data_IF_522772166487
#
_entry.id   IF_522772166487
#
_cell.length_a   1.000
_cell.length_b   1.000
_cell.length_c   1.000
_cell.angle_alpha   90.00
_cell.angle_beta   90.00
_cell.angle_gamma   90.00
#
_symmetry.space_group_name_H-M   'P 1'
#
loop_
_entity.id
_entity.type
_entity.pdbx_description
1 polymer ?
#
# COMPACT_ATOMS: atom_id res chain seq x y z
N UNK A 1 10.35 39.80 -29.73
CA UNK A 1 11.70 39.71 -28.91
C UNK A 1 10.62 39.17 -27.42
N UNK A 2 11.16 38.22 -27.08
CA UNK A 2 10.33 37.44 -25.92
C UNK A 2 11.18 37.78 -24.96
N UNK A 3 10.75 38.40 -23.53
CA UNK A 3 11.12 38.04 -22.37
C UNK A 3 10.93 36.46 -22.19
N UNK A 4 11.70 35.86 -21.03
CA UNK A 4 11.43 34.61 -20.18
C UNK A 4 10.90 35.49 -19.07
N UNK A 5 9.46 34.66 -18.69
CA UNK A 5 9.19 34.40 -17.28
C UNK A 5 10.20 33.26 -16.42
N UNK A 6 11.17 34.26 -15.81
CA UNK A 6 11.61 33.50 -14.96
C UNK A 6 10.82 32.94 -13.27
N UNK A 7 10.04 32.06 -13.51
CA UNK A 7 9.57 31.78 -12.04
C UNK A 7 10.58 30.65 -11.50
N UNK A 8 11.15 31.34 -10.03
CA UNK A 8 11.94 30.71 -8.87
C UNK A 8 11.13 29.73 -8.46
N UNK A 9 10.76 28.27 -8.81
CA UNK A 9 10.83 27.77 -7.73
C UNK A 9 11.97 27.25 -6.87
N UNK A 10 11.32 27.76 -5.80
CA UNK A 10 12.47 27.90 -4.46
C UNK A 10 12.54 26.30 -4.10
N UNK A 11 13.76 25.83 -4.40
CA UNK A 11 13.66 24.16 -3.72
C UNK A 11 13.92 24.55 -2.55
N UNK A 12 13.07 24.29 -1.72
CA UNK A 12 13.27 23.68 -0.27
C UNK A 12 14.09 23.20 0.28
N UNK A 13 15.03 23.47 1.02
CA UNK A 13 16.19 22.53 1.57
C UNK A 13 15.54 21.24 2.43
N UNK A 14 16.33 20.42 1.89
CA UNK A 14 16.65 18.82 2.70
C UNK A 14 16.85 18.95 3.72
N UNK A 15 15.22 18.64 4.38
CA UNK A 15 15.97 19.07 6.20
C UNK A 15 16.94 18.53 6.74
N UNK A 16 17.83 18.95 7.25
CA UNK A 16 18.90 18.74 8.09
C UNK A 16 18.60 16.83 9.04
N UNK A 17 19.13 15.65 8.77
CA UNK A 17 19.70 15.00 9.69
C UNK A 17 19.98 15.63 11.11
N UNK A 18 17.91 15.36 11.77
CA UNK A 18 18.42 16.35 13.10
C UNK A 18 18.49 14.98 13.77
N UNK A 19 19.50 15.00 14.38
CA UNK A 19 19.94 13.99 16.15
C UNK A 19 19.47 12.47 16.06
N UNK A 20 18.43 12.26 15.86
CA UNK A 20 17.73 10.86 16.04
C UNK A 20 19.14 9.94 15.73
N UNK A 21 19.80 10.29 14.50
CA UNK A 21 20.57 9.03 13.79
C UNK A 21 22.13 7.74 15.33
N UNK A 22 21.92 8.64 16.31
CA UNK A 22 23.20 7.98 17.13
C UNK A 22 22.63 6.67 17.76
N UNK A 23 21.38 6.47 18.18
CA UNK A 23 21.33 5.02 18.89
C UNK A 23 22.08 3.66 18.06
N UNK A 24 22.71 3.17 18.72
CA UNK A 24 23.71 2.01 18.04
C UNK A 24 22.82 0.60 17.74
N UNK A 25 23.31 0.06 16.38
CA UNK A 25 22.13 -0.73 15.87
C UNK A 25 21.56 -2.26 16.97
N UNK A 26 22.68 -2.37 17.61
CA UNK A 26 22.27 -3.12 19.51
C UNK A 26 21.37 -2.67 19.78
N UNK A 27 20.96 -1.56 20.25
CA UNK A 27 20.22 -0.86 20.94
C UNK A 27 18.80 -0.63 20.51
N UNK A 28 18.47 -0.95 18.58
CA UNK A 28 17.19 -0.95 17.85
C UNK A 28 16.92 -2.33 18.00
N UNK A 29 15.15 -2.57 17.97
CA UNK A 29 14.64 -3.14 17.67
C UNK A 29 14.27 -3.87 16.40
N UNK A 30 13.92 -5.05 16.76
CA UNK A 30 13.66 -5.92 15.45
C UNK A 30 12.17 -5.39 14.63
N UNK A 31 12.43 -5.16 13.09
CA UNK A 31 11.25 -4.46 12.59
C UNK A 31 10.09 -5.48 13.43
N UNK A 32 9.83 -6.79 12.64
CA UNK A 32 8.62 -7.26 13.19
C UNK A 32 8.14 -6.79 14.41
N UNK A 33 8.98 -6.95 15.83
CA UNK A 33 8.54 -6.68 16.95
C UNK A 33 8.34 -4.99 17.11
N UNK A 34 8.91 -4.16 16.41
CA UNK A 34 8.50 -2.79 16.33
C UNK A 34 7.04 -3.01 15.69
N UNK A 35 6.66 -3.38 14.57
CA UNK A 35 5.41 -3.39 13.88
C UNK A 35 4.25 -4.25 14.61
N UNK A 36 4.87 -4.79 15.35
CA UNK A 36 3.42 -5.78 16.09
C UNK A 36 3.20 -4.85 17.25
N UNK A 37 4.21 -4.04 17.78
CA UNK A 37 4.21 -2.86 18.86
C UNK A 37 3.06 -1.99 17.96
N UNK A 38 3.32 -1.13 17.24
CA UNK A 38 2.78 -0.48 16.46
C UNK A 38 1.47 -0.79 16.09
N UNK A 39 1.40 -1.43 15.22
CA UNK A 39 0.26 -1.51 14.40
C UNK A 39 -0.94 -2.61 15.62
N UNK A 40 -0.35 -2.91 17.06
CA UNK A 40 -1.09 -3.50 18.18
C UNK A 40 -2.01 -4.45 17.59
N UNK A 41 -0.99 -5.13 16.69
CA UNK A 41 -1.30 -6.91 16.39
C UNK A 41 -1.07 -7.82 15.62
N UNK A 42 -0.70 -8.60 14.99
CA UNK A 42 0.25 -10.08 14.86
C UNK A 42 -0.13 -9.96 13.19
N UNK A 43 1.01 -9.95 12.54
CA UNK A 43 0.98 -10.39 10.65
C UNK A 43 -0.03 -11.37 10.75
N UNK A 44 -1.32 -11.54 9.62
CA UNK A 44 -1.66 -12.90 8.73
C UNK A 44 -0.52 -13.74 8.29
N UNK A 45 0.31 -12.93 7.83
CA UNK A 45 0.95 -14.28 7.47
C UNK A 45 3.00 -13.76 7.64
N UNK A 46 3.42 -14.30 7.90
CA UNK A 46 4.86 -14.12 7.96
C UNK A 46 6.11 -15.22 7.80
N UNK A 47 7.20 -14.59 7.36
CA UNK A 47 8.15 -15.77 6.94
C UNK A 47 9.29 -14.76 6.83
N UNK A 48 9.78 -15.02 7.84
CA UNK A 48 11.45 -14.78 8.36
C UNK A 48 12.42 -15.87 8.51
N UNK A 49 13.74 -15.28 8.05
CA UNK A 49 14.47 -16.35 8.02
C UNK A 49 16.06 -15.96 9.32
N UNK A 50 17.01 -16.97 9.32
CA UNK A 50 17.47 -16.61 10.92
C UNK A 50 18.15 -15.35 10.97
N UNK A 51 18.23 -14.47 9.80
CA UNK A 51 18.68 -13.16 9.92
C UNK A 51 17.33 -12.09 10.18
N UNK A 52 16.57 -12.54 10.48
CA UNK A 52 14.90 -11.46 10.33
C UNK A 52 14.63 -10.95 9.28
N UNK A 53 15.23 -11.39 8.05
CA UNK A 53 15.06 -11.06 6.57
C UNK A 53 13.66 -11.81 6.15
N UNK A 54 12.80 -10.85 5.90
CA UNK A 54 11.53 -11.89 4.89
C UNK A 54 10.43 -10.86 5.08
N UNK A 55 8.90 -11.69 4.34
CA UNK A 55 8.02 -11.03 4.31
C UNK A 55 6.79 -11.08 5.48
N UNK A 56 6.02 -10.09 6.07
CA UNK A 56 5.19 -9.97 6.73
C UNK A 56 3.97 -9.60 5.94
N UNK A 57 2.95 -9.99 5.95
CA UNK A 57 1.37 -9.74 5.60
C UNK A 57 0.61 -9.30 6.46
N UNK A 58 0.50 -7.92 6.69
CA UNK A 58 -0.62 -7.16 8.16
C UNK A 58 -1.87 -6.73 7.26
N UNK A 59 -2.54 -7.25 8.59
CA UNK A 59 -3.81 -6.00 8.22
C UNK A 59 -4.19 -5.27 9.92
N UNK A 60 -4.36 -4.29 9.71
CA UNK A 60 -4.55 -3.39 11.06
C UNK A 60 -5.74 -2.46 10.88
N UNK A 61 -6.13 -1.81 12.09
CA UNK A 61 -6.90 -1.01 12.16
C UNK A 61 -5.99 0.62 11.83
N UNK A 62 -6.70 1.74 12.32
CA UNK A 62 -6.33 2.89 11.56
C UNK A 62 -5.11 3.47 13.16
N UNK A 63 -3.74 3.70 12.18
CA UNK A 63 -2.47 3.88 13.05
C UNK A 63 -2.50 5.35 13.16
N UNK A 64 -1.81 5.50 14.31
CA UNK A 64 -1.69 6.81 14.71
C UNK A 64 -0.70 7.23 15.91
N UNK A 65 0.48 6.49 15.43
CA UNK A 65 2.02 6.25 16.35
C UNK A 65 2.61 6.63 15.93
N UNK A 66 3.74 6.28 16.50
CA UNK A 66 5.63 6.78 16.46
C UNK A 66 6.37 5.33 15.71
N UNK A 67 6.91 5.13 15.13
CA UNK A 67 7.71 3.85 14.39
C UNK A 67 9.06 4.40 14.90
N UNK A 68 9.58 3.65 15.75
CA UNK A 68 10.61 3.86 16.87
C UNK A 68 11.84 3.44 15.59
N UNK A 69 12.79 3.96 15.57
CA UNK A 69 14.44 2.97 14.88
C UNK A 69 14.12 1.95 14.95
N UNK A 70 13.97 1.42 13.77
CA UNK A 70 14.02 -0.30 13.44
C UNK A 70 15.79 -0.88 12.68
N UNK A 71 16.07 -2.00 13.44
CA UNK A 71 17.22 -2.48 12.77
C UNK A 71 17.14 -2.77 11.52
N UNK A 72 15.80 -3.26 10.95
CA UNK A 72 16.14 -3.70 9.38
C UNK A 72 15.21 -2.22 8.57
N UNK A 73 16.02 -2.14 7.22
CA UNK A 73 15.25 -1.56 6.22
C UNK A 73 13.64 -2.07 6.16
N UNK A 74 12.38 -1.86 5.87
CA UNK A 74 11.03 -1.77 5.60
C UNK A 74 10.66 -1.62 4.47
N UNK A 75 10.23 -1.82 3.71
CA UNK A 75 10.19 -1.75 2.28
C UNK A 75 8.10 -2.91 2.46
N UNK A 76 7.04 -1.28 1.93
CA UNK A 76 5.92 -1.80 2.00
C UNK A 76 5.14 -1.37 0.70
N UNK A 77 3.99 -2.52 0.10
CA UNK A 77 3.28 -2.32 -0.62
C UNK A 77 1.90 -2.64 -0.55
N UNK A 78 0.78 -1.38 -0.66
CA UNK A 78 0.13 -1.31 -0.17
C UNK A 78 -1.28 -2.26 -1.01
N UNK A 79 -2.19 -2.81 0.02
CA UNK A 79 -2.76 -4.29 -1.32
C UNK A 79 -4.32 -3.46 -1.08
N UNK A 80 -4.73 -2.63 -0.07
CA UNK A 80 -5.93 -2.09 0.40
C UNK A 80 -7.04 -1.04 -0.94
N UNK A 81 -7.91 -0.44 -0.22
CA UNK A 81 -8.27 0.76 -0.54
C UNK A 81 -7.99 2.28 -0.55
N UNK A 82 -7.86 3.02 -1.85
CA UNK A 82 -7.33 4.01 -2.04
C UNK A 82 -7.63 4.92 -0.31
N UNK A 83 -6.85 5.47 0.21
CA UNK A 83 -6.89 6.29 1.09
C UNK A 83 -5.84 7.15 1.56
N UNK A 84 -5.79 8.59 2.17
CA UNK A 84 -4.87 9.61 2.76
C UNK A 84 -4.08 9.12 3.91
N UNK A 85 -3.01 9.06 4.05
CA UNK A 85 -1.70 9.18 4.78
C UNK A 85 -0.89 10.56 4.41
N UNK A 86 -0.66 10.41 6.06
CA UNK A 86 0.36 11.63 6.37
C UNK A 86 1.70 11.23 7.31
N UNK A 87 3.14 11.24 7.32
CA UNK A 87 4.28 10.84 7.77
C UNK A 87 4.50 12.06 8.35
N UNK A 88 5.47 12.47 9.28
CA UNK A 88 5.80 13.56 10.20
C UNK A 88 6.90 12.64 11.04
N UNK A 89 8.07 13.60 10.47
CA UNK A 89 10.19 13.29 10.82
C UNK A 89 10.00 14.82 10.89
N UNK A 90 10.31 14.68 12.41
CA UNK A 90 10.92 16.27 13.04
C UNK A 90 9.98 17.12 12.64
N UNK A 91 10.18 18.41 12.17
CA UNK A 91 9.31 19.46 11.46
C UNK A 91 8.64 19.34 10.22
N UNK A 92 9.07 18.07 9.26
CA UNK A 92 8.64 18.21 7.98
C UNK A 92 7.94 17.05 8.14
N UNK A 93 6.29 17.17 7.29
CA UNK A 93 5.19 16.55 6.95
C UNK A 93 5.19 16.37 5.55
N UNK A 94 5.51 14.89 5.33
CA UNK A 94 5.46 14.24 4.15
C UNK A 94 3.90 13.75 3.65
N UNK A 95 2.75 14.04 2.71
CA UNK A 95 1.30 13.92 2.64
C UNK A 95 1.39 12.88 0.95
N UNK A 96 0.69 12.00 1.61
CA UNK A 96 0.28 10.61 0.40
C UNK A 96 -0.65 9.85 -0.04
N UNK A 97 -0.67 9.42 -0.65
CA UNK A 97 -2.12 8.12 -0.59
C UNK A 97 -1.68 7.13 -1.03
N UNK A 98 -1.79 6.14 -0.03
CA UNK A 98 -1.99 4.71 -0.37
C UNK A 98 -3.12 3.91 -1.37
N UNK A 99 -2.37 3.76 -2.25
CA UNK A 99 -3.08 3.11 -3.36
C UNK A 99 -2.28 2.04 -4.07
N UNK A 100 -2.63 1.22 -5.10
CA UNK A 100 -1.54 0.03 -5.88
C UNK A 100 -0.54 0.82 -6.38
N UNK A 101 0.81 -0.22 -6.40
CA UNK A 101 1.59 0.81 -7.28
C UNK A 101 2.62 1.98 -6.32
N UNK A 102 2.15 1.72 -5.07
CA UNK A 102 2.82 2.98 -4.83
C UNK A 102 4.15 2.30 -3.59
N UNK A 103 4.91 2.17 -3.45
CA UNK A 103 5.78 1.55 -2.27
C UNK A 103 5.96 3.06 -1.12
N UNK A 104 6.53 2.27 0.25
CA UNK A 104 6.94 3.05 1.27
C UNK A 104 8.15 2.40 1.71
N UNK A 105 9.21 3.32 1.73
CA UNK A 105 10.95 2.78 2.16
C UNK A 105 11.22 3.67 3.33
N UNK A 106 10.94 2.69 4.96
CA UNK A 106 11.68 3.72 5.81
C UNK A 106 12.98 2.72 6.27
N UNK A 107 14.01 3.56 5.99
CA UNK A 107 14.95 3.30 6.27
C UNK A 107 15.73 2.68 7.62
N UNK A 108 16.20 1.91 7.85
CA UNK A 108 16.58 1.17 9.13
C UNK A 108 17.14 2.53 9.76
N UNK A 109 17.22 2.24 11.04
CA UNK A 109 17.10 3.90 12.23
C UNK A 109 16.61 4.52 11.77
N UNK A 110 15.96 5.12 10.72
CA UNK A 110 14.72 5.73 11.09
C UNK A 110 13.75 6.20 11.85
N UNK A 111 13.48 7.40 12.56
CA UNK A 111 12.04 7.35 13.40
C UNK A 111 10.86 8.32 12.95
N UNK A 112 9.82 7.71 13.07
CA UNK A 112 8.40 8.54 12.06
C UNK A 112 7.25 8.69 12.50
N UNK A 113 6.37 9.81 13.10
CA UNK A 113 5.23 9.45 13.31
C UNK A 113 4.40 9.51 12.01
N UNK A 114 3.52 8.12 11.67
CA UNK A 114 2.57 7.83 10.96
C UNK A 114 0.77 7.97 11.39
N UNK A 115 0.32 9.33 10.40
CA UNK A 115 -1.35 9.27 10.96
C UNK A 115 -2.47 8.46 9.54
N UNK A 116 -2.40 7.39 9.44
CA UNK A 116 -3.44 6.85 8.80
C UNK A 116 -4.69 6.87 8.86
N UNK A 117 -5.51 7.34 8.96
CA UNK A 117 -7.24 7.37 9.62
C UNK A 117 -8.15 6.16 9.11
N UNK A 118 -7.78 5.06 8.08
CA UNK A 118 -8.67 3.87 7.65
C UNK A 118 -8.09 3.04 8.11
N UNK A 119 -8.37 2.02 8.12
CA UNK A 119 -7.93 0.19 8.28
C UNK A 119 -6.72 0.24 6.88
N UNK A 120 -5.72 -0.33 7.38
CA UNK A 120 -4.54 -1.14 6.23
C UNK A 120 -4.23 -2.47 5.99
N UNK A 121 -4.32 -2.96 4.51
CA UNK A 121 -4.33 -4.19 4.36
C UNK A 121 -2.42 -3.92 3.53
N UNK A 122 -1.75 -4.32 4.25
CA UNK A 122 -0.15 -4.24 3.67
C UNK A 122 0.50 -5.20 3.19
N UNK A 123 1.94 -5.73 2.84
CA UNK A 123 2.83 -6.55 2.67
C UNK A 123 4.03 -5.65 2.67
N UNK A 124 5.18 -5.86 3.66
CA UNK A 124 6.24 -5.44 4.43
C UNK A 124 7.17 -6.70 4.24
N UNK A 125 8.63 -5.76 3.55
CA UNK A 125 9.43 -6.83 3.50
C UNK A 125 10.29 -5.78 4.29
N UNK A 126 11.00 -6.85 5.23
CA UNK A 126 12.05 -6.94 6.23
C UNK A 126 13.66 -6.81 6.05
N UNK A 127 14.44 -6.06 5.75
CA UNK A 127 15.56 -6.41 4.91
C UNK A 127 16.65 -5.76 6.04
N UNK A 128 17.66 -6.60 6.55
CA UNK A 128 18.73 -6.41 7.12
C UNK A 128 19.67 -5.81 6.69
N UNK A 129 20.23 -4.40 6.91
CA UNK A 129 20.96 -3.77 6.21
C UNK A 129 22.68 -5.39 5.81
N UNK A 130 23.23 -5.84 6.51
CA UNK A 130 24.04 -6.67 5.83
C UNK A 130 23.55 -7.73 4.60
N UNK A 131 22.18 -7.88 4.86
CA UNK A 131 21.54 -8.43 3.68
C UNK A 131 21.65 -7.45 1.97
N UNK A 132 21.50 -6.24 2.86
CA UNK A 132 21.22 -4.93 1.55
C UNK A 132 22.82 -5.21 1.09
N UNK A 133 23.71 -5.37 1.46
CA UNK A 133 25.22 -5.11 1.37
C UNK A 133 25.77 -6.00 0.74
N UNK A 134 25.47 -7.16 1.12
CA UNK A 134 25.81 -8.32 0.55
C UNK A 134 25.37 -8.51 -0.99
N UNK A 135 24.03 -8.09 -1.32
CA UNK A 135 23.56 -8.16 -2.90
C UNK A 135 24.25 -6.90 -3.24
N UNK A 136 24.30 -5.44 -2.29
CA UNK A 136 25.05 -4.20 -3.35
C UNK A 136 26.32 -4.91 -3.76
N UNK A 137 27.09 -5.21 -2.80
CA UNK A 137 28.63 -5.84 -3.30
C UNK A 137 28.46 -6.76 -4.25
N UNK A 138 27.50 -7.72 -4.36
CA UNK A 138 27.48 -8.73 -5.85
C UNK A 138 27.15 -8.14 -6.78
N UNK A 139 26.65 -7.00 -6.48
CA UNK A 139 25.82 -6.62 -7.86
C UNK A 139 26.55 -5.33 -8.29
N UNK A 140 28.24 -5.12 -7.61
CA UNK A 140 29.17 -4.03 -7.50
C UNK A 140 28.67 -2.42 -7.71
N UNK A 141 27.72 -2.65 -7.11
CA UNK A 141 26.98 -1.54 -6.32
C UNK A 141 27.52 -0.78 -4.89
N UNK A 142 28.42 0.88 -5.18
CA UNK A 142 28.75 1.09 -3.65
C UNK A 142 28.10 1.60 -2.29
N UNK A 143 26.82 1.94 -2.85
CA UNK A 143 25.63 2.48 -1.80
C UNK A 143 24.29 1.57 -2.00
N UNK A 144 24.64 1.53 -0.08
CA UNK A 144 23.31 0.87 0.69
C UNK A 144 22.90 1.70 1.12
N UNK A 145 22.69 3.10 0.98
CA UNK A 145 21.71 4.14 1.79
C UNK A 145 20.64 4.52 1.04
N UNK A 146 19.37 3.30 1.57
CA UNK A 146 18.14 3.35 0.95
C UNK A 146 17.64 4.79 1.58
N UNK A 147 16.85 5.67 0.02
CA UNK A 147 16.21 7.01 0.53
C UNK A 147 14.92 6.47 0.99
N UNK A 148 14.75 7.34 2.22
CA UNK A 148 13.01 7.66 2.80
C UNK A 148 11.99 7.44 1.40
N UNK A 149 11.37 7.03 1.83
CA UNK A 149 9.95 7.57 0.60
C UNK A 149 8.76 7.13 1.12
N UNK A 150 7.94 7.91 0.64
CA UNK A 150 6.23 8.15 1.28
C UNK A 150 5.34 7.96 0.36
N UNK A 151 4.46 6.67 -0.07
CA UNK A 151 3.75 6.77 -1.23
C UNK A 151 4.37 7.09 -2.58
N UNK A 152 5.78 6.45 -2.49
CA UNK A 152 6.32 7.08 -4.09
C UNK A 152 5.55 5.85 -5.45
N UNK A 153 6.01 6.54 -6.31
CA UNK A 153 5.50 5.20 -7.62
C UNK A 153 6.47 4.52 -7.74
N UNK A 154 6.04 3.20 -7.42
CA UNK A 154 7.31 2.16 -7.61
C UNK A 154 6.06 1.25 -8.51
N UNK A 155 5.45 1.11 -9.11
CA UNK A 155 4.93 -0.02 -10.22
C UNK A 155 5.33 -1.63 -9.77
N UNK A 156 6.67 -1.69 -10.27
CA UNK A 156 7.33 -2.74 -10.07
C UNK A 156 7.60 -3.51 -8.76
N UNK A 157 7.90 -2.47 -8.20
CA UNK A 157 8.74 -2.99 -6.42
C UNK A 157 7.19 -3.33 -6.06
N UNK A 158 6.16 -2.28 -5.95
CA UNK A 158 4.91 -2.60 -5.14
C UNK A 158 4.49 -4.09 -5.85
N UNK A 159 4.53 -4.60 -7.20
CA UNK A 159 3.87 -5.74 -7.61
C UNK A 159 4.53 -6.76 -6.95
N UNK A 160 5.70 -6.61 -7.36
CA UNK A 160 7.07 -7.54 -6.86
C UNK A 160 6.69 -8.46 -5.28
N UNK A 161 6.38 -7.62 -4.47
CA UNK A 161 6.04 -7.42 -2.66
C UNK A 161 4.78 -8.10 -2.47
N UNK A 162 4.00 -7.87 -3.82
CA UNK A 162 1.91 -8.29 -3.53
C UNK A 162 2.49 -9.54 -4.46
N UNK A 163 3.41 -9.73 -4.98
CA UNK A 163 2.84 -11.31 -5.40
C UNK A 163 3.87 -12.22 -4.52
N UNK A 164 5.10 -11.87 -3.90
CA UNK A 164 5.79 -12.71 -3.22
C UNK A 164 4.99 -12.90 -1.73
N UNK A 165 4.00 -12.26 -1.18
CA UNK A 165 3.53 -12.28 -0.36
C UNK A 165 2.38 -13.59 -0.41
N UNK A 166 1.59 -13.81 -2.03
CA UNK A 166 1.12 -14.33 -2.53
C UNK A 166 1.62 -16.18 -2.58
N UNK A 167 2.68 -16.10 -2.62
CA UNK A 167 3.56 -17.80 -2.71
C UNK A 167 4.10 -18.06 -1.30
N UNK A 168 3.76 -16.91 -0.28
CA UNK A 168 3.84 -17.94 1.16
C UNK A 168 3.08 -18.65 1.88
N UNK A 169 1.76 -19.06 0.71
CA UNK A 169 0.98 -19.77 1.52
C UNK A 169 0.94 -21.79 0.52
N UNK A 170 2.41 -22.00 0.59
CA UNK A 170 2.88 -23.18 0.16
C UNK A 170 4.00 -24.07 0.67
N UNK A 171 4.15 -25.02 -0.01
CA UNK A 171 5.42 -26.48 0.39
C UNK A 171 6.66 -26.20 0.78
N UNK A 172 6.99 -26.08 2.46
CA UNK A 172 8.13 -25.78 3.07
C UNK A 172 9.13 -25.67 3.01
N UNK A 173 9.85 -26.73 1.88
CA UNK A 173 11.09 -27.16 1.44
C UNK A 173 11.74 -26.41 0.04
N UNK A 174 10.60 -25.78 -0.81
CA UNK A 174 11.19 -25.10 -1.84
C UNK A 174 10.55 -23.49 -1.24
N UNK A 175 10.28 -23.25 -0.28
CA UNK A 175 10.04 -22.14 0.07
C UNK A 175 11.59 -21.37 0.55
N UNK A 176 12.13 -22.05 1.25
CA UNK A 176 13.29 -21.35 1.91
C UNK A 176 14.31 -20.47 0.64
N UNK A 177 14.97 -21.93 -0.50
CA UNK A 177 15.32 -20.83 -1.13
C UNK A 177 14.82 -20.05 -1.73
N UNK A 178 13.36 -20.31 -2.40
CA UNK A 178 12.69 -19.67 -3.29
C UNK A 178 12.77 -18.10 -2.30
N UNK A 179 12.36 -18.07 -2.03
CA UNK A 179 12.29 -16.67 -0.33
C UNK A 179 13.94 -15.57 -0.58
N UNK A 180 14.84 -16.49 -0.34
CA UNK A 180 16.46 -16.43 -0.42
C UNK A 180 16.37 -15.32 -1.50
N UNK A 181 15.97 -15.74 -3.05
CA UNK A 181 15.90 -15.69 -4.32
C UNK A 181 14.96 -14.24 -4.26
N UNK A 182 13.93 -14.24 -3.94
CA UNK A 182 12.83 -13.15 -4.37
C UNK A 182 13.73 -12.00 -3.05
N UNK A 183 13.95 -12.47 -1.68
CA UNK A 183 14.30 -11.52 -1.28
C UNK A 183 15.32 -10.26 -1.54
N UNK A 184 16.62 -11.35 -2.53
CA UNK A 184 17.94 -11.09 -3.39
C UNK A 184 17.73 -10.34 -4.61
N UNK A 185 16.29 -10.60 -4.99
CA UNK A 185 15.87 -9.72 -6.59
C UNK A 185 14.86 -8.44 -5.99
N UNK A 186 14.37 -8.86 -4.62
CA UNK A 186 13.68 -7.33 -4.28
C UNK A 186 14.80 -6.41 -3.50
N UNK A 187 15.88 -6.58 -3.09
CA UNK A 187 16.84 -5.98 -2.50
C UNK A 187 17.67 -5.40 -3.58
N UNK A 188 17.55 -6.09 -4.94
CA UNK A 188 18.58 -5.98 -5.69
C UNK A 188 17.54 -4.66 -6.37
N UNK A 189 16.58 -4.47 -6.84
CA UNK A 189 15.43 -3.79 -7.45
C UNK A 189 15.35 -2.43 -6.31
N UNK A 190 15.50 -2.22 -4.94
CA UNK A 190 15.62 -1.65 -4.18
C UNK A 190 16.68 -0.82 -4.29
N UNK A 191 18.21 -1.35 -4.39
CA UNK A 191 19.28 -0.48 -4.76
C UNK A 191 19.47 0.09 -6.18
N UNK A 192 18.85 -0.56 -7.30
CA UNK A 192 18.37 -0.02 -9.13
C UNK A 192 17.77 1.33 -8.49
N UNK A 193 16.73 1.29 -7.73
CA UNK A 193 15.53 2.58 -8.22
C UNK A 193 15.82 3.73 -6.81
N UNK A 194 15.90 2.86 -5.88
CA UNK A 194 15.99 3.61 -4.42
C UNK A 194 17.25 4.12 -3.54
N UNK A 195 18.47 3.84 -4.39
CA UNK A 195 19.94 4.18 -3.83
C UNK A 195 20.60 5.72 -4.70
N UNK A 196 21.01 6.67 -4.19
CA UNK A 196 21.59 7.66 -4.82
C UNK A 196 21.44 9.02 -4.63
N UNK A 197 21.96 9.64 -5.33
CA UNK A 197 21.04 11.22 -5.49
C UNK A 197 19.82 11.01 -5.89
N UNK A 198 18.73 11.97 -5.93
CA UNK A 198 17.57 11.74 -6.53
C UNK A 198 17.89 11.76 -8.15
N UNK A 199 17.70 10.79 -8.83
CA UNK A 199 17.33 10.76 -9.94
C UNK A 199 16.01 11.06 -10.51
N UNK A 200 15.93 12.44 -10.44
CA UNK A 200 14.15 12.93 -11.14
C UNK A 200 14.18 12.27 -12.41
N UNK A 201 13.69 10.27 -12.09
CA UNK A 201 12.92 9.95 -13.23
C UNK A 201 11.66 9.56 -12.42
N UNK A 202 11.18 10.77 -12.95
CA UNK A 202 9.71 10.93 -12.71
C UNK A 202 9.28 9.56 -14.19
N UNK A 203 9.05 8.52 -13.47
CA UNK A 203 8.33 7.45 -14.52
C UNK A 203 7.23 8.59 -14.98
N UNK A 204 6.81 8.80 -16.01
CA UNK A 204 5.44 9.08 -16.26
C UNK A 204 4.53 8.16 -16.59
N UNK A 205 4.18 7.77 -15.34
CA UNK A 205 3.43 7.20 -14.12
C UNK A 205 1.67 7.07 -14.84
N UNK A 206 1.16 6.73 -15.57
CA UNK A 206 -0.15 6.37 -16.81
C UNK A 206 -1.37 6.65 -15.60
N UNK A 207 -2.12 7.26 -15.33
CA UNK A 207 -3.20 7.51 -14.49
C UNK A 207 -3.75 8.52 -13.82
N UNK A 208 -4.84 9.00 -13.19
CA UNK A 208 -5.31 9.66 -12.50
C UNK A 208 -4.37 10.07 -11.45
N UNK A 209 -4.27 11.57 -11.38
CA UNK A 209 -3.82 12.75 -9.94
C UNK A 209 -4.50 11.71 -8.67
N UNK A 210 -3.91 12.05 -7.94
CA UNK A 210 -4.05 11.43 -6.75
C UNK A 210 -5.25 11.91 -5.89
N UNK A 211 -5.51 13.21 -6.25
CA UNK A 211 -6.82 14.43 -5.77
C UNK A 211 -8.20 14.12 -7.23
N UNK A 212 -7.57 13.67 -8.44
CA UNK A 212 -8.52 12.65 -9.49
C UNK A 212 -8.84 11.64 -9.00
N UNK A 213 -8.40 10.80 -8.33
CA UNK A 213 -8.74 9.48 -8.26
C UNK A 213 -9.46 9.51 -7.17
N UNK A 214 -8.79 10.11 -5.74
CA UNK A 214 -10.12 10.39 -4.79
C UNK A 214 -11.24 11.05 -4.71
N UNK A 215 -11.16 11.67 -5.66
CA UNK A 215 -12.73 12.60 -5.82
C UNK A 215 -13.49 11.63 -6.71
N UNK A 216 -13.15 10.44 -7.62
CA UNK A 216 -13.70 9.68 -8.36
C UNK A 216 -14.35 8.62 -7.59
N UNK A 217 -13.18 8.22 -6.72
CA UNK A 217 -13.75 7.37 -5.45
C UNK A 217 -14.59 7.50 -4.69
N UNK A 218 -14.66 8.71 -4.25
CA UNK A 218 -15.63 9.66 -3.30
C UNK A 218 -16.84 9.41 -4.13
N UNK A 219 -17.02 9.82 -5.47
CA UNK A 219 -18.52 10.04 -6.00
C UNK A 219 -18.60 8.12 -6.38
N UNK A 220 -17.77 7.27 -6.88
CA UNK A 220 -18.03 6.31 -7.00
C UNK A 220 -19.18 5.52 -5.49
N UNK A 221 -18.74 6.15 -3.93
CA UNK A 221 -19.08 5.52 -3.08
C UNK A 221 -20.75 5.89 -2.81
N UNK A 222 -20.86 7.11 -3.47
CA UNK A 222 -22.47 7.48 -3.46
C UNK A 222 -23.38 6.91 -4.00
N UNK A 223 -24.52 6.80 -3.45
CA UNK A 223 -26.10 6.23 -4.15
C UNK A 223 -26.64 7.06 -5.09
N UNK A 224 -26.17 7.68 -5.74
CA UNK A 224 -26.60 8.56 -6.43
C UNK A 224 -26.65 8.38 -7.89
N UNK A 225 -27.46 7.29 -8.80
CA UNK A 225 -26.84 7.00 -9.98
C UNK A 225 -26.52 8.11 -10.84
N UNK A 226 -26.49 9.32 -11.05
CA UNK A 226 -25.79 10.59 -11.65
C UNK A 226 -24.50 10.49 -11.56
N UNK A 227 -24.05 10.19 -10.00
CA UNK A 227 -22.69 10.31 -9.77
C UNK A 227 -21.79 9.15 -10.27
N UNK A 228 -22.79 7.82 -10.24
CA UNK A 228 -22.13 6.39 -10.79
C UNK A 228 -21.89 6.23 -12.16
N UNK A 229 -22.68 7.26 -13.07
CA UNK A 229 -22.20 7.64 -14.64
C UNK A 229 -20.61 7.51 -14.95
N UNK A 230 -20.31 6.86 -15.82
CA UNK A 230 -18.83 6.50 -16.12
C UNK A 230 -18.70 8.02 -17.14
N UNK A 231 -19.43 8.42 -17.75
CA UNK A 231 -19.41 9.88 -18.67
C UNK A 231 -19.17 11.30 -17.61
N UNK A 232 -19.98 10.97 -16.59
CA UNK A 232 -20.08 12.06 -15.31
C UNK A 232 -18.16 12.03 -14.54
N UNK A 233 -18.26 10.63 -14.24
CA UNK A 233 -16.59 10.65 -13.53
C UNK A 233 -15.17 10.94 -14.62
N UNK A 234 -15.77 10.31 -15.72
CA UNK A 234 -14.51 10.82 -17.02
C UNK A 234 -14.65 12.94 -17.45
N UNK A 235 -15.62 12.96 -17.58
CA UNK A 235 -16.05 14.62 -17.71
C UNK A 235 -15.24 15.38 -16.32
N UNK A 236 -15.56 14.98 -15.17
CA UNK A 236 -14.96 15.47 -14.13
C UNK A 236 -13.13 15.20 -14.18
N UNK A 237 -12.97 14.56 -14.72
CA UNK A 237 -11.50 13.83 -14.88
C UNK A 237 -10.57 14.92 -16.08
N UNK A 238 -11.94 15.54 -16.88
CA UNK A 238 -11.56 16.09 -18.05
C UNK A 238 -11.33 14.93 -19.49
N UNK A 239 -11.44 13.55 -19.33
CA UNK A 239 -10.82 12.43 -19.96
C UNK A 239 -12.30 11.79 -20.57
N UNK A 240 -12.16 11.32 -22.03
CA UNK A 240 -12.83 10.54 -22.50
C UNK A 240 -12.86 8.89 -21.49
N UNK A 241 -14.15 8.51 -21.65
CA UNK A 241 -14.75 7.05 -20.91
C UNK A 241 -13.77 6.36 -21.15
N UNK A 242 -12.87 5.90 -22.47
CA UNK A 242 -11.91 5.39 -22.58
C UNK A 242 -10.73 5.65 -21.62
N UNK A 243 -10.07 6.47 -21.68
CA UNK A 243 -9.12 7.27 -21.05
C UNK A 243 -8.94 7.03 -19.71
N UNK A 244 -9.99 7.68 -19.04
CA UNK A 244 -10.80 7.41 -17.68
C UNK A 244 -10.74 6.11 -17.11
N UNK A 245 -11.30 5.28 -17.94
CA UNK A 245 -11.26 3.92 -17.07
C UNK A 245 -10.10 3.47 -17.39
N UNK A 246 -9.02 3.70 -18.20
CA UNK A 246 -7.87 3.22 -18.38
C UNK A 246 -6.98 3.41 -17.40
N UNK A 247 -6.71 5.02 -17.24
CA UNK A 247 -6.45 5.52 -15.61
C UNK A 247 -6.82 5.09 -14.66
N UNK A 248 -7.57 5.24 -14.23
CA UNK A 248 -8.82 4.72 -13.00
C UNK A 248 -8.01 3.47 -12.66
N UNK A 249 -8.03 2.09 -13.65
CA UNK A 249 -7.58 1.02 -13.86
C UNK A 249 -5.88 1.18 -13.24
N UNK A 250 -5.34 1.92 -13.90
CA UNK A 250 -3.45 2.12 -13.36
C UNK A 250 -3.63 2.90 -11.91
N UNK A 251 -4.21 3.50 -11.44
CA UNK A 251 -4.46 4.41 -10.24
C UNK A 251 -4.93 3.35 -9.29
N UNK A 252 -6.08 3.09 -9.16
CA UNK A 252 -6.61 2.56 -8.62
C UNK A 252 -6.45 0.59 -8.31
N UNK A 253 -5.88 0.20 -9.14
CA UNK A 253 -5.53 -1.31 -9.44
C UNK A 253 -6.80 -1.77 -10.40
N UNK A 254 -7.84 -1.75 -9.93
CA UNK A 254 -9.18 -1.77 -10.48
C UNK A 254 -9.81 -0.87 -11.13
N UNK A 255 -11.00 -1.56 -12.50
CA UNK A 255 -11.53 -0.83 -13.36
C UNK A 255 -12.79 -0.39 -12.54
N UNK A 256 -13.14 1.11 -12.91
CA UNK A 256 -14.10 1.71 -11.81
C UNK A 256 -15.38 0.63 -11.20
N UNK A 257 -16.17 -0.05 -12.22
CA UNK A 257 -16.99 -0.73 -11.62
C UNK A 257 -16.04 -1.87 -11.00
N UNK A 258 -15.25 -2.96 -11.38
CA UNK A 258 -14.72 -3.77 -10.73
C UNK A 258 -14.77 -3.51 -9.38
N UNK A 259 -13.77 -2.29 -8.74
CA UNK A 259 -13.74 -1.14 -8.00
C UNK A 259 -15.17 -0.82 -6.58
N UNK A 260 -16.22 -0.44 -7.52
CA UNK A 260 -17.98 -0.16 -6.70
C UNK A 260 -18.08 -1.70 -6.31
N UNK A 261 -17.65 -2.42 -6.75
CA UNK A 261 -18.38 -4.11 -6.51
C UNK A 261 -17.89 -4.58 -5.53
N UNK A 262 -16.58 -4.30 -5.46
CA UNK A 262 -16.03 -4.90 -3.99
C UNK A 262 -15.82 -3.73 -2.84
N UNK A 263 -16.20 -2.61 -3.59
CA UNK A 263 -16.98 -1.31 -1.94
C UNK A 263 -18.07 -2.14 -1.64
N UNK A 264 -18.80 -2.00 -2.43
CA UNK A 264 -20.18 -2.95 -2.28
C UNK A 264 -20.39 -3.94 -1.57
N UNK A 265 -19.66 -5.31 -1.68
CA UNK A 265 -19.18 -6.20 -1.14
C UNK A 265 -18.65 -5.92 0.58
N UNK A 266 -17.57 -5.23 0.32
CA UNK A 266 -17.39 -5.03 1.89
C UNK A 266 -17.95 -3.79 2.97
N UNK A 267 -19.36 -3.30 1.93
CA UNK A 267 -19.80 -2.72 2.94
C UNK A 267 -20.99 -3.98 3.43
N UNK A 268 -21.50 -4.90 2.56
CA UNK A 268 -21.70 -6.02 2.70
C UNK A 268 -21.57 -6.94 3.63
N UNK A 269 -20.20 -7.23 4.11
CA UNK A 269 -19.43 -8.02 5.28
C UNK A 269 -19.90 -7.02 6.44
N UNK A 270 -19.52 -5.91 6.54
CA UNK A 270 -19.56 -5.01 7.68
C UNK A 270 -20.89 -5.02 8.42
N UNK A 271 -22.44 -5.16 7.51
CA UNK A 271 -23.48 -4.69 7.80
C UNK A 271 -23.82 -6.12 8.55
N UNK A 272 -23.45 -7.28 7.89
CA UNK A 272 -23.59 -8.70 8.17
C UNK A 272 -23.05 -9.08 9.56
N UNK A 273 -21.71 -8.26 10.00
CA UNK A 273 -20.75 -8.69 11.07
C UNK A 273 -21.95 -7.81 12.06
N UNK A 274 -21.99 -6.29 11.94
CA UNK A 274 -21.76 -5.60 13.27
C UNK A 274 -23.64 -5.28 12.93
N UNK A 275 -24.44 -6.18 12.26
CA UNK A 275 -26.23 -5.86 12.50
C UNK A 275 -27.14 -7.34 12.37
N UNK A 276 -28.32 -7.59 12.63
CA UNK A 276 -29.11 -8.61 12.60
C UNK A 276 -29.60 -8.46 11.02
N UNK A 277 -29.50 -7.72 10.79
CA UNK A 277 -29.99 -6.97 9.15
C UNK A 277 -29.99 -8.70 8.06
N UNK A 278 -31.43 -9.14 7.57
CA UNK A 278 -31.71 -9.95 6.50
C UNK A 278 -30.65 -10.02 5.63
N UNK A 279 -30.16 -11.20 4.81
CA UNK A 279 -29.60 -11.31 3.87
C UNK A 279 -30.24 -10.37 3.03
N UNK A 280 -32.08 -10.42 2.78
CA UNK A 280 -32.48 -9.88 2.15
C UNK A 280 -32.49 -8.10 1.88
N UNK A 281 -32.74 -7.80 3.18
CA UNK A 281 -32.53 -6.34 3.19
C UNK A 281 -30.76 -6.10 2.81
N UNK A 282 -29.89 -6.37 3.36
CA UNK A 282 -28.51 -6.37 2.78
C UNK A 282 -28.44 -5.86 1.26
N UNK A 283 -29.32 -7.03 0.23
CA UNK A 283 -29.20 -7.34 -0.80
C UNK A 283 -29.76 -5.76 -1.46
N UNK A 284 -31.16 -5.65 -1.00
CA UNK A 284 -32.03 -4.30 -1.19
C UNK A 284 -30.83 -3.08 -0.87
N UNK A 285 -30.35 -3.12 -0.12
CA UNK A 285 -29.45 -1.72 0.22
C UNK A 285 -28.64 -1.92 -0.57
N UNK A 286 -27.70 -2.74 -0.97
CA UNK A 286 -26.78 -2.53 -1.77
C UNK A 286 -27.06 -2.34 -3.40
N UNK A 287 -28.26 -2.25 -3.85
CA UNK A 287 -28.77 -2.05 -5.24
C UNK A 287 -28.62 -3.33 -5.79
N UNK A 288 -28.71 -4.70 -5.14
CA UNK A 288 -29.12 -6.05 -5.99
C UNK A 288 -30.25 -6.33 -6.07
N UNK A 289 -31.15 -6.97 -7.63
CA UNK A 289 -31.69 -7.35 -7.63
C UNK A 289 -32.74 -8.44 -6.91
N UNK A 290 -32.79 -9.07 -6.52
CA UNK A 290 -32.53 -10.42 -5.23
C UNK A 290 -31.92 -10.91 -4.56
N UNK A 291 -32.18 -10.96 -3.59
CA UNK A 291 -31.00 -11.95 -2.55
C UNK A 291 -30.53 -12.92 -3.06
N UNK A 292 -30.54 -13.90 -4.50
CA UNK A 292 -29.85 -15.22 -4.85
C UNK A 292 -28.82 -14.65 -5.65
N UNK A 293 -29.21 -13.27 -6.40
CA UNK A 293 -28.18 -12.47 -7.13
C UNK A 293 -27.14 -12.17 -6.10
N UNK A 294 -27.54 -11.29 -4.86
CA UNK A 294 -26.61 -10.71 -4.07
C UNK A 294 -25.65 -12.29 -3.15
N UNK A 295 -26.58 -13.01 -2.81
CA UNK A 295 -25.90 -14.69 -2.40
C UNK A 295 -24.54 -15.42 -3.15
N UNK A 296 -24.82 -15.22 -4.65
CA UNK A 296 -23.97 -15.79 -5.76
C UNK A 296 -22.83 -15.09 -6.09
N UNK A 297 -22.95 -13.19 -5.56
CA UNK A 297 -22.45 -12.89 -6.15
C UNK A 297 -21.16 -12.31 -5.04
N UNK A 298 -21.74 -12.80 -3.54
CA UNK A 298 -20.59 -12.48 -1.93
C UNK A 298 -20.13 -13.95 -2.40
N UNK A 299 -21.07 -15.05 -2.99
CA UNK A 299 -19.59 -16.63 -2.84
C UNK A 299 -18.71 -16.69 -3.87
N UNK A 300 -18.76 -15.76 -5.19
CA UNK A 300 -17.96 -16.08 -5.82
C UNK A 300 -16.76 -14.78 -5.30
N UNK A 301 -17.14 -14.28 -4.55
CA UNK A 301 -16.01 -12.95 -4.37
C UNK A 301 -15.21 -13.43 -3.07
N UNK A 302 -16.17 -13.86 -1.91
CA UNK A 302 -15.43 -14.78 -0.66
C UNK A 302 -15.13 -15.96 -0.66
N UNK A 303 -16.13 -16.61 -1.29
CA UNK A 303 -15.75 -18.47 -1.41
C UNK A 303 -17.00 -18.83 -0.59
N UNK A 304 -17.71 -18.23 0.08
CA UNK A 304 -18.64 -18.85 1.22
C UNK A 304 -20.33 -18.16 0.89
N UNK A 305 -21.40 -18.80 1.99
CA UNK A 305 -22.67 -17.67 1.78
C UNK A 305 -22.33 -16.45 2.02
N UNK A 306 -23.29 -15.44 2.42
CA UNK A 306 -23.49 -14.73 3.10
C UNK A 306 -23.93 -15.08 4.58
N UNK A 307 -24.99 -16.30 4.86
CA UNK A 307 -25.23 -16.94 5.82
C UNK A 307 -23.98 -17.01 6.71
N UNK A 308 -23.50 -18.23 5.95
CA UNK A 308 -22.38 -19.00 6.34
C UNK A 308 -21.24 -18.46 7.21
N UNK A 309 -20.95 -16.71 6.24
CA UNK A 309 -19.77 -15.95 6.66
C UNK A 309 -20.59 -15.64 8.09
N UNK A 310 -21.81 -14.82 7.64
CA UNK A 310 -21.91 -14.40 9.39
C UNK A 310 -22.01 -15.24 10.37
N UNK A 311 -22.50 -16.44 10.34
CA UNK A 311 -21.84 -17.63 10.99
C UNK A 311 -20.67 -17.67 12.04
N UNK A 312 -19.81 -17.48 10.92
CA UNK A 312 -18.17 -17.72 11.09
C UNK A 312 -17.60 -16.59 11.74
N UNK A 313 -18.02 -15.04 11.42
CA UNK A 313 -17.29 -14.31 12.04
C UNK A 313 -18.24 -13.65 12.95
N UNK A 314 -18.91 -14.26 13.53
CA UNK A 314 -19.61 -14.39 15.29
C UNK A 314 -19.72 -15.06 16.46
#
# INVERSE_FOLDING_TARGET
>A
MSKPITDPVKALPVAARTREADMPTAERLAADAEMARVLHTTPLHMALDSSGAGIAHWQHEPLHDVVEPMSHHVVMAYNGTVQRMERRTGSSVAKGTFRRGVVIIIPEGSSSRWDIPKSVDVVQLYLPHASLKRVADEAGTSSTDLLERTAHPDPVTSRLLLSAAGVLNGNGALDTLFRLQLTDLLATRLLAAHTGSPTTFQPVVGGLSPKVLLRAIERLRSDSEADLSLDALASDAGLSRFHFCRAFKESAGLSPHAWLRQYRLEQAMNILRDTDATIASVAAELGYTSQTAFAAAFRRSTGETPSDWRQRVR
#
